data_IF_106266414586
#
_entry.id   IF_106266414586
#
_cell.length_a   1.000
_cell.length_b   1.000
_cell.length_c   1.000
_cell.angle_alpha   90.00
_cell.angle_beta   90.00
_cell.angle_gamma   90.00
#
_symmetry.space_group_name_H-M   'P 1'
#
loop_
_entity.id
_entity.type
_entity.pdbx_description
1 polymer ?
#
# COMPACT_ATOMS: atom_id res chain seq x y z
N UNK A 1 50.79 9.58 45.62
CA UNK A 1 49.81 10.28 45.32
C UNK A 1 49.59 10.69 43.84
N UNK A 2 49.97 11.71 43.72
CA UNK A 2 49.83 12.74 42.80
C UNK A 2 50.25 11.98 40.87
N UNK A 3 51.35 11.56 40.94
CA UNK A 3 51.30 10.79 40.07
C UNK A 3 50.40 9.98 39.22
N UNK A 4 49.85 8.75 40.40
CA UNK A 4 49.16 7.87 40.23
C UNK A 4 47.39 8.22 39.87
N UNK A 5 47.17 9.58 40.28
CA UNK A 5 46.48 10.16 40.20
C UNK A 5 46.36 10.65 38.85
N UNK A 6 47.11 10.97 37.97
CA UNK A 6 47.34 11.53 36.87
C UNK A 6 47.37 10.23 35.79
N UNK A 7 47.96 9.40 36.35
CA UNK A 7 48.09 8.03 35.32
C UNK A 7 46.79 7.47 35.53
N UNK A 8 46.05 7.34 36.57
CA UNK A 8 43.97 7.03 36.50
C UNK A 8 43.40 7.57 35.68
N UNK A 9 43.67 9.14 35.80
CA UNK A 9 42.94 10.12 34.82
C UNK A 9 43.17 10.00 33.39
N UNK A 10 44.57 9.88 32.90
CA UNK A 10 44.51 9.52 31.43
C UNK A 10 44.00 8.14 31.52
N UNK A 11 44.27 6.76 32.10
CA UNK A 11 43.44 5.77 31.83
C UNK A 11 41.79 6.35 31.42
N UNK A 12 41.20 6.74 32.55
CA UNK A 12 39.28 7.19 32.38
C UNK A 12 39.29 7.80 31.16
N UNK A 13 40.04 8.83 30.57
CA UNK A 13 39.71 9.79 29.31
C UNK A 13 39.67 8.74 28.16
N UNK A 14 41.06 8.01 28.35
CA UNK A 14 41.08 7.02 27.21
C UNK A 14 39.87 6.08 26.71
N UNK A 15 39.77 5.68 28.04
CA UNK A 15 38.80 4.56 27.61
C UNK A 15 37.05 5.53 27.37
N UNK A 16 37.40 6.75 27.90
CA UNK A 16 35.70 7.02 27.47
C UNK A 16 35.98 7.63 25.67
N UNK A 17 37.17 8.07 25.58
CA UNK A 17 37.07 8.41 24.03
C UNK A 17 37.02 6.56 23.32
N UNK A 18 37.38 5.52 23.64
CA UNK A 18 37.28 4.53 22.77
C UNK A 18 35.88 4.50 22.60
N UNK A 19 35.11 4.31 24.25
CA UNK A 19 33.47 3.84 24.27
C UNK A 19 32.45 5.03 23.59
N UNK A 20 32.73 5.99 23.31
CA UNK A 20 31.86 7.19 22.61
C UNK A 20 32.68 6.71 21.24
N UNK A 21 33.93 6.37 20.61
CA UNK A 21 34.08 6.33 19.21
C UNK A 21 33.48 4.67 18.49
N UNK A 22 33.42 3.89 19.77
CA UNK A 22 33.02 2.78 19.54
C UNK A 22 31.26 2.84 19.10
N UNK A 23 30.45 3.68 19.92
CA UNK A 23 29.26 4.68 20.15
C UNK A 23 28.97 4.88 18.90
N UNK A 24 29.53 5.68 18.06
CA UNK A 24 29.47 6.81 16.84
C UNK A 24 29.53 5.92 16.19
N UNK A 25 29.86 4.62 16.02
CA UNK A 25 30.12 3.80 14.40
C UNK A 25 29.08 2.77 14.70
N UNK A 26 28.03 2.45 15.79
CA UNK A 26 27.18 1.45 15.59
C UNK A 26 25.89 2.28 15.52
N UNK A 27 25.87 3.62 15.88
CA UNK A 27 24.99 4.51 15.66
C UNK A 27 25.23 5.00 14.03
N UNK A 28 26.62 5.22 13.36
CA UNK A 28 26.59 5.35 11.97
C UNK A 28 25.70 4.20 11.18
N UNK A 29 26.32 2.84 12.05
CA UNK A 29 26.05 1.82 11.15
C UNK A 29 24.34 1.76 10.95
N UNK A 30 23.99 1.48 12.01
CA UNK A 30 22.23 1.72 11.98
C UNK A 30 21.54 2.46 11.72
N UNK A 31 21.58 3.92 11.61
CA UNK A 31 21.14 4.59 10.93
C UNK A 31 21.45 4.40 9.19
N UNK A 32 22.59 4.36 8.96
CA UNK A 32 22.54 3.44 7.60
C UNK A 32 21.21 2.06 7.11
N UNK A 33 21.57 1.64 7.95
CA UNK A 33 20.80 0.31 7.75
C UNK A 33 19.03 1.24 7.86
N UNK A 34 18.69 1.71 9.22
CA UNK A 34 17.37 2.23 8.73
C UNK A 34 17.05 3.16 7.75
N UNK A 35 18.04 4.06 7.02
CA UNK A 35 18.03 4.31 5.72
C UNK A 35 17.56 3.45 4.62
N UNK A 36 18.39 2.37 4.37
CA UNK A 36 18.10 1.63 3.64
C UNK A 36 17.12 0.62 3.74
N UNK A 37 16.17 0.71 5.20
CA UNK A 37 14.74 0.17 5.19
C UNK A 37 13.65 1.56 4.76
N UNK A 38 14.18 2.43 4.98
CA UNK A 38 13.46 3.43 4.67
C UNK A 38 12.60 3.39 3.26
N UNK A 39 13.66 3.35 2.84
CA UNK A 39 13.92 3.65 1.75
C UNK A 39 13.34 2.49 -0.13
N UNK A 40 13.63 0.64 1.06
CA UNK A 40 12.99 0.09 0.27
C UNK A 40 11.45 0.23 1.10
N UNK A 41 10.55 0.70 2.18
CA UNK A 41 9.37 0.59 2.43
C UNK A 41 8.95 2.30 1.75
N UNK A 42 9.61 3.16 0.97
CA UNK A 42 9.01 3.76 0.52
C UNK A 42 8.46 3.56 -0.69
N UNK A 43 9.56 2.37 -1.62
CA UNK A 43 9.75 1.90 -2.68
C UNK A 43 8.45 1.16 -3.02
N UNK A 44 7.91 0.16 -1.68
CA UNK A 44 6.97 -0.75 -1.70
C UNK A 44 5.61 -0.15 -1.36
N UNK A 45 5.79 0.76 -0.62
CA UNK A 45 4.33 2.05 -0.66
C UNK A 45 4.40 2.35 -1.73
N UNK A 46 4.84 2.96 -2.94
CA UNK A 46 4.77 3.70 -3.53
C UNK A 46 3.63 2.61 -5.03
N UNK A 47 4.51 0.95 -5.01
CA UNK A 47 4.02 0.26 -5.57
C UNK A 47 2.50 -0.27 -4.99
N UNK A 48 2.35 -0.32 -4.21
CA UNK A 48 0.95 -0.19 -3.19
C UNK A 48 0.09 0.31 -3.15
N UNK A 49 0.43 1.88 -3.32
CA UNK A 49 -0.47 2.87 -3.83
C UNK A 49 -0.51 2.84 -5.63
N UNK A 50 0.71 2.76 -6.49
CA UNK A 50 -0.25 2.69 -8.16
C UNK A 50 -1.08 1.38 -7.95
N UNK A 51 -0.94 -0.10 -7.51
CA UNK A 51 -1.58 -1.06 -7.48
C UNK A 51 -3.47 -0.77 -7.36
N UNK A 52 -2.99 -0.02 -5.83
CA UNK A 52 -4.76 0.47 -5.24
C UNK A 52 -5.40 1.34 -6.37
N UNK A 53 -4.36 2.26 -6.85
CA UNK A 53 -5.07 3.03 -7.57
C UNK A 53 -5.49 3.01 -9.60
N UNK A 54 -5.26 1.46 -9.60
CA UNK A 54 -5.86 0.65 -11.00
C UNK A 54 -6.80 0.02 -10.46
N UNK A 55 -6.79 -0.57 -9.03
CA UNK A 55 -8.26 -1.85 -8.81
C UNK A 55 -8.98 -1.02 -9.02
N UNK A 56 -10.09 -1.82 -9.25
CA UNK A 56 -11.65 -1.36 -9.74
C UNK A 56 -12.54 -2.71 -8.82
N UNK A 57 -13.27 -2.57 -8.46
CA UNK A 57 -14.33 -3.36 -8.01
C UNK A 57 -15.19 -4.27 -9.18
N UNK A 58 -14.82 -5.92 -8.87
CA UNK A 58 -15.32 -6.56 -9.90
C UNK A 58 -16.69 -6.16 -10.08
N UNK A 59 -17.58 -5.80 -8.99
CA UNK A 59 -19.23 -6.08 -9.09
C UNK A 59 -19.51 -4.77 -9.85
N UNK A 60 -18.76 -3.44 -9.60
CA UNK A 60 -19.38 -2.28 -10.23
C UNK A 60 -18.57 -1.73 -11.11
N UNK A 61 -17.21 -1.97 -11.32
CA UNK A 61 -16.64 -1.16 -12.31
C UNK A 61 -15.84 -0.12 -11.37
N UNK A 62 -16.27 0.26 -10.12
CA UNK A 62 -15.70 1.54 -9.49
C UNK A 62 -14.73 1.35 -9.26
N UNK A 63 -13.83 2.44 -8.86
CA UNK A 63 -12.42 2.62 -8.36
C UNK A 63 -12.93 1.92 -7.33
N UNK A 64 -11.37 1.19 -6.67
CA UNK A 64 -11.17 -0.01 -5.37
C UNK A 64 -10.84 1.46 -4.21
N UNK A 65 -10.07 2.65 -5.05
CA UNK A 65 -9.60 3.76 -4.03
C UNK A 65 -10.78 4.62 -3.37
N UNK A 66 -10.53 4.42 -1.73
CA UNK A 66 -11.86 5.04 -0.75
C UNK A 66 -11.11 6.09 -1.31
N UNK A 67 -12.47 7.62 -1.47
CA UNK A 67 -12.56 8.51 -1.56
C UNK A 67 -12.48 9.03 -3.29
N UNK A 68 -12.39 8.42 -4.25
CA UNK A 68 -12.27 8.91 -5.44
C UNK A 68 -13.64 8.56 -6.68
N UNK A 69 -14.95 8.48 -5.44
CA UNK A 69 -16.15 8.59 -5.77
C UNK A 69 -16.69 8.90 -4.89
N UNK A 70 -17.95 9.38 -5.49
CA UNK A 70 -19.02 10.50 -4.38
C UNK A 70 -19.81 8.81 -4.11
N UNK A 71 -20.66 9.01 -2.75
CA UNK A 71 -21.89 8.05 -2.37
C UNK A 71 -23.00 7.91 -3.28
N UNK A 72 -23.27 9.06 -3.84
CA UNK A 72 -24.43 8.90 -4.85
C UNK A 72 -23.63 8.04 -6.09
N UNK A 73 -22.48 8.55 -6.37
CA UNK A 73 -22.18 7.48 -7.67
C UNK A 73 -21.96 6.22 -7.47
N UNK A 74 -21.31 6.29 -6.56
CA UNK A 74 -21.22 4.40 -6.12
C UNK A 74 -22.69 3.68 -5.93
N UNK A 75 -23.62 4.07 -5.42
CA UNK A 75 -25.09 3.53 -5.45
C UNK A 75 -25.44 3.43 -6.40
N UNK A 76 -24.96 4.47 -7.35
CA UNK A 76 -25.82 4.27 -9.33
C UNK A 76 -25.04 3.37 -9.39
N UNK A 77 -23.89 3.17 -9.50
CA UNK A 77 -23.04 2.17 -10.43
C UNK A 77 -23.45 0.71 -9.78
N UNK A 78 -23.42 0.37 -8.66
CA UNK A 78 -23.89 -0.46 -7.63
C UNK A 78 -25.51 -1.12 -8.17
N UNK A 79 -26.61 -0.41 -8.43
CA UNK A 79 -28.11 -0.55 -9.00
C UNK A 79 -27.62 -0.68 -10.74
N UNK A 80 -27.08 -0.10 -11.15
CA UNK A 80 -26.71 -0.16 -12.55
C UNK A 80 -26.13 -1.41 -13.08
N UNK A 81 -25.28 -2.52 -12.34
CA UNK A 81 -24.56 -3.34 -11.97
C UNK A 81 -25.60 -4.56 -11.76
N UNK A 82 -26.55 -4.00 -10.21
CA UNK A 82 -27.63 -5.08 -10.21
C UNK A 82 -28.80 -5.59 -11.41
N UNK A 83 -29.23 -4.07 -12.17
CA UNK A 83 -30.28 -3.83 -13.26
C UNK A 83 -29.23 -4.92 -14.56
N UNK A 84 -28.31 -5.14 -14.95
CA UNK A 84 -27.79 -5.70 -15.50
C UNK A 84 -27.99 -7.12 -15.36
N UNK A 85 -27.45 -7.52 -14.41
CA UNK A 85 -27.83 -9.07 -14.00
C UNK A 85 -29.08 -9.64 -13.85
N UNK A 86 -30.33 -8.93 -13.50
CA UNK A 86 -31.77 -8.47 -13.86
C UNK A 86 -31.87 -9.25 -15.79
N UNK A 87 -31.41 -7.93 -16.35
CA UNK A 87 -31.78 -7.88 -18.10
C UNK A 87 -31.15 -9.43 -18.43
N UNK A 88 -30.00 -9.82 -17.85
CA UNK A 88 -29.27 -11.01 -18.54
C UNK A 88 -30.02 -12.34 -17.97
N UNK A 89 -30.73 -12.19 -16.58
CA UNK A 89 -32.02 -13.39 -16.54
C UNK A 89 -32.80 -13.39 -16.84
N UNK A 90 -33.55 -12.11 -17.79
CA UNK A 90 -34.73 -11.84 -18.22
C UNK A 90 -34.63 -12.19 -19.81
N UNK A 91 -33.27 -12.35 -20.59
CA UNK A 91 -32.47 -12.31 -21.77
C UNK A 91 -32.25 -13.92 -21.65
N UNK A 92 -32.05 -14.43 -21.02
CA UNK A 92 -31.84 -16.10 -20.94
C UNK A 92 -33.23 -16.80 -20.75
N UNK A 93 -34.14 -15.87 -20.00
CA UNK A 93 -35.43 -16.64 -19.86
C UNK A 93 -35.89 -16.64 -21.60
N UNK A 94 -35.81 -15.22 -22.23
CA UNK A 94 -36.39 -15.25 -23.10
C UNK A 94 -35.94 -15.90 -24.19
N UNK A 95 -34.50 -15.97 -24.48
CA UNK A 95 -34.53 -16.77 -25.42
C UNK A 95 -34.47 -18.37 -25.43
N UNK A 96 -35.08 -18.96 -24.23
CA UNK A 96 -35.04 -20.01 -24.34
C UNK A 96 -36.39 -20.43 -24.49
N UNK A 97 -37.28 -19.21 -24.83
CA UNK A 97 -38.67 -19.43 -25.12
C UNK A 97 -38.73 -18.77 -26.91
N UNK A 98 -38.06 -17.67 -27.16
CA UNK A 98 -38.19 -17.23 -27.92
C UNK A 98 -37.14 -17.87 -29.31
N UNK A 99 -36.61 -18.42 -29.30
CA UNK A 99 -36.02 -19.37 -29.76
C UNK A 99 -34.17 -18.64 -31.18
N UNK A 100 -34.57 -17.36 -30.62
CA UNK A 100 -33.24 -16.75 -30.68
C UNK A 100 -32.14 -16.07 -29.71
N UNK A 101 -30.84 -16.35 -29.82
CA UNK A 101 -30.19 -15.71 -29.06
C UNK A 101 -30.42 -14.30 -28.82
N UNK A 102 -30.88 -13.30 -27.80
CA UNK A 102 -30.64 -12.02 -27.70
C UNK A 102 -29.41 -12.00 -27.36
N UNK A 103 -29.37 -10.33 -28.21
CA UNK A 103 -27.73 -9.25 -28.16
C UNK A 103 -27.73 -9.08 -26.69
N UNK A 104 -26.42 -9.63 -26.14
CA UNK A 104 -26.14 -9.21 -24.48
C UNK A 104 -26.18 -7.73 -24.20
N UNK A 105 -26.76 -7.19 -23.12
CA UNK A 105 -26.75 -5.63 -22.95
C UNK A 105 -25.46 -4.88 -22.80
N UNK A 106 -25.13 -4.35 -23.91
CA UNK A 106 -23.76 -3.64 -24.26
C UNK A 106 -23.23 -3.04 -22.51
N UNK A 107 -22.25 -3.19 -22.29
CA UNK A 107 -20.63 -2.70 -21.28
C UNK A 107 -20.68 -1.21 -21.53
N UNK A 108 -20.89 -0.27 -21.21
CA UNK A 108 -21.01 0.71 -21.12
C UNK A 108 -20.38 0.61 -20.12
N UNK A 109 -18.73 1.06 -19.81
CA UNK A 109 -18.17 0.85 -18.90
C UNK A 109 -17.47 2.80 -18.81
#
# INVERSE_FOLDING_TARGET
MQRVMVVNLMALVVLTDDHGWTQNQHERHENSQLRADNDKLRAENMRYKEALSSASCPNCGGPAALGEMSFDEHHLRVENARLRDEIDRISAIAAKYVGKPMVPFPVLS
#
